data_IF_834241393014
#
_entry.id   IF_834241393014
#
_cell.length_a   1.000
_cell.length_b   1.000
_cell.length_c   1.000
_cell.angle_alpha   90.00
_cell.angle_beta   90.00
_cell.angle_gamma   90.00
#
_symmetry.space_group_name_H-M   'P 1'
#
loop_
_entity.id
_entity.type
_entity.pdbx_description
1 polymer ?
#
# COMPACT_ATOMS: atom_id res chain seq x y z
N UNK A 1 3.06 26.63 -19.74
CA UNK A 1 3.28 26.98 -18.20
C UNK A 1 2.79 25.92 -17.62
N UNK A 2 1.89 25.89 -17.63
CA UNK A 2 0.99 24.33 -17.04
C UNK A 2 1.71 23.28 -16.94
N UNK A 3 2.95 22.79 -17.44
CA UNK A 3 3.90 21.36 -17.56
C UNK A 3 4.42 22.02 -16.01
N UNK A 4 5.11 22.53 -16.12
CA UNK A 4 6.10 23.10 -15.24
C UNK A 4 5.24 23.62 -13.55
N UNK A 5 4.32 24.03 -13.74
CA UNK A 5 3.11 23.88 -12.33
C UNK A 5 3.03 22.44 -12.11
N UNK A 6 2.73 22.07 -12.46
CA UNK A 6 2.12 20.17 -12.50
C UNK A 6 3.43 19.37 -12.00
N UNK A 7 4.27 19.89 -12.41
CA UNK A 7 5.45 18.95 -11.92
C UNK A 7 6.28 19.05 -10.72
N UNK A 8 6.08 20.72 -10.53
CA UNK A 8 6.29 21.62 -9.15
C UNK A 8 5.20 21.13 -7.98
N UNK A 9 3.82 21.03 -8.43
CA UNK A 9 3.27 20.23 -7.56
C UNK A 9 3.28 18.76 -7.62
N UNK A 10 3.83 18.15 -8.09
CA UNK A 10 3.66 16.90 -8.13
C UNK A 10 5.14 16.62 -7.19
N UNK A 11 6.14 17.13 -6.96
CA UNK A 11 7.53 17.21 -6.72
C UNK A 11 6.82 17.26 -4.94
N UNK A 12 6.34 18.84 -4.90
CA UNK A 12 6.13 19.31 -3.80
C UNK A 12 5.33 17.67 -2.96
N UNK A 13 4.49 17.34 -3.08
CA UNK A 13 3.31 16.09 -3.04
C UNK A 13 4.63 15.01 -2.50
N UNK A 14 5.25 14.68 -3.13
CA UNK A 14 6.02 13.69 -2.78
C UNK A 14 6.92 14.12 -2.01
N UNK A 15 7.72 15.18 -1.68
CA UNK A 15 8.69 15.75 -0.48
C UNK A 15 7.74 15.90 0.63
N UNK A 16 6.12 16.53 0.78
CA UNK A 16 5.58 16.27 1.82
C UNK A 16 5.37 14.68 2.34
N UNK A 17 5.37 13.91 1.79
CA UNK A 17 4.43 12.38 2.31
C UNK A 17 5.80 11.97 2.48
N UNK A 18 7.29 12.41 2.28
CA UNK A 18 8.43 11.41 2.67
C UNK A 18 8.95 12.26 3.70
N UNK A 19 8.86 13.19 3.67
CA UNK A 19 9.37 14.15 5.04
C UNK A 19 8.40 13.88 6.14
N UNK A 20 6.52 13.06 6.05
CA UNK A 20 6.05 13.08 7.08
C UNK A 20 6.28 11.75 7.21
N UNK A 21 6.89 10.48 6.29
CA UNK A 21 6.66 9.39 6.69
C UNK A 21 8.26 9.24 7.64
N UNK A 22 9.09 10.07 7.01
CA UNK A 22 10.45 10.30 7.51
C UNK A 22 10.32 10.66 9.42
N UNK A 23 9.61 11.49 9.97
CA UNK A 23 9.40 11.85 10.51
C UNK A 23 8.47 10.91 11.61
N UNK A 24 7.54 9.91 11.04
CA UNK A 24 6.94 9.33 11.24
C UNK A 24 7.88 7.92 11.84
N UNK A 25 9.02 7.33 11.08
CA UNK A 25 9.68 6.70 11.38
C UNK A 25 10.74 7.10 12.26
N UNK A 26 11.44 8.37 12.44
CA UNK A 26 12.02 9.04 13.47
C UNK A 26 11.62 9.20 14.87
N UNK A 27 9.64 9.10 15.02
CA UNK A 27 9.36 9.08 16.02
C UNK A 27 9.55 7.71 16.70
N UNK A 28 9.14 6.86 15.97
CA UNK A 28 9.14 5.64 16.11
C UNK A 28 10.43 4.81 16.86
N UNK A 29 11.53 5.63 15.99
CA UNK A 29 13.00 4.79 16.55
C UNK A 29 13.25 5.74 18.13
N UNK A 30 13.05 6.88 18.26
CA UNK A 30 13.39 7.38 19.60
C UNK A 30 11.96 6.50 20.77
N UNK A 31 11.17 6.32 20.36
CA UNK A 31 10.43 5.51 21.38
C UNK A 31 10.73 4.42 21.54
N UNK A 32 11.24 3.47 20.32
CA UNK A 32 11.95 2.30 20.77
C UNK A 32 13.26 2.42 21.97
N UNK A 33 14.18 3.55 21.41
CA UNK A 33 15.53 4.02 22.21
C UNK A 33 15.26 3.89 23.80
N UNK A 34 13.93 5.29 23.93
CA UNK A 34 13.56 5.43 24.94
C UNK A 34 13.16 3.98 26.18
N UNK A 35 12.85 3.13 25.23
CA UNK A 35 12.23 1.77 26.45
C UNK A 35 13.17 1.08 26.38
N UNK A 36 13.93 1.34 25.37
CA UNK A 36 15.37 0.15 25.63
C UNK A 36 16.11 0.57 26.73
N UNK A 37 16.40 1.90 26.92
CA UNK A 37 17.21 2.75 27.73
C UNK A 37 16.62 2.71 29.62
N UNK A 38 15.53 2.15 29.77
CA UNK A 38 14.63 1.97 30.50
C UNK A 38 14.29 0.43 31.00
N UNK A 39 15.39 -0.29 30.35
CA UNK A 39 15.31 -2.10 30.81
C UNK A 39 13.62 -2.62 30.03
N UNK A 40 12.87 -1.44 29.63
CA UNK A 40 11.35 -2.21 29.34
C UNK A 40 11.70 -2.40 27.89
N UNK A 41 12.59 -3.44 27.84
CA UNK A 41 12.76 -4.88 26.42
C UNK A 41 11.78 -5.38 26.29
N UNK A 42 10.48 -4.70 26.11
CA UNK A 42 9.09 -5.39 25.11
C UNK A 42 9.70 -6.04 24.31
N UNK A 43 9.70 -7.80 24.37
CA UNK A 43 10.09 -8.24 23.29
C UNK A 43 9.24 -7.83 22.08
N UNK A 44 10.34 -7.35 21.14
CA UNK A 44 9.57 -6.53 19.65
C UNK A 44 8.74 -8.29 18.96
N UNK A 45 7.65 -8.21 19.48
CA UNK A 45 6.98 -9.64 19.06
C UNK A 45 6.46 -8.89 17.30
N UNK A 46 7.02 -9.41 16.35
CA UNK A 46 7.09 -9.43 15.35
C UNK A 46 5.36 -9.51 15.06
N UNK A 47 4.81 -9.30 15.45
CA UNK A 47 3.15 -10.17 15.32
C UNK A 47 2.88 -10.04 13.42
N UNK A 48 2.91 -11.75 13.42
CA UNK A 48 2.97 -12.23 11.72
C UNK A 48 1.57 -11.42 11.28
N UNK A 49 0.63 -10.84 12.07
CA UNK A 49 -0.41 -10.33 12.06
C UNK A 49 0.03 -8.68 11.14
N UNK A 50 0.22 -8.45 11.22
CA UNK A 50 0.92 -7.17 10.61
C UNK A 50 0.62 -7.51 9.20
N UNK A 51 1.36 -8.32 8.86
CA UNK A 51 1.57 -9.05 7.16
C UNK A 51 0.29 -9.12 7.16
N UNK A 52 -0.91 -9.92 7.94
CA UNK A 52 -2.07 -10.10 7.42
C UNK A 52 -2.73 -9.07 7.46
N UNK A 53 -2.59 -7.80 8.33
CA UNK A 53 -3.41 -6.83 7.91
C UNK A 53 -3.06 -6.15 7.21
N UNK A 54 -1.73 -6.13 6.56
CA UNK A 54 -1.38 -4.99 5.15
C UNK A 54 -1.88 -6.00 4.26
N UNK A 55 -2.17 -7.39 3.71
CA UNK A 55 -2.86 -7.92 3.03
C UNK A 55 -3.91 -7.95 2.60
N UNK A 56 -4.99 -7.90 3.62
CA UNK A 56 -6.25 -7.55 3.68
C UNK A 56 -6.15 -6.27 3.13
N UNK A 57 -6.08 -5.32 3.47
CA UNK A 57 -6.10 -3.90 3.40
C UNK A 57 -5.83 -3.69 2.01
N UNK A 58 -4.58 -4.22 1.54
CA UNK A 58 -3.88 -3.95 -0.28
C UNK A 58 -4.93 -4.69 -0.79
N UNK A 59 -5.38 -5.89 -0.79
CA UNK A 59 -6.84 -6.64 -1.50
C UNK A 59 -7.79 -5.97 -1.43
N UNK A 60 -8.09 -5.70 -0.15
CA UNK A 60 -9.49 -4.91 -0.53
C UNK A 60 -9.12 -3.39 -0.96
N UNK A 61 -8.30 -2.78 -1.25
CA UNK A 61 -8.16 -1.32 -1.74
C UNK A 61 -8.08 -2.14 -3.52
N UNK A 62 -7.55 -3.03 -3.64
CA UNK A 62 -7.00 -3.46 -5.20
C UNK A 62 -8.67 -4.30 -5.71
N UNK A 63 -9.43 -4.48 -4.73
CA UNK A 63 -10.86 -4.71 -5.32
C UNK A 63 -11.53 -4.03 -5.77
N UNK A 64 -11.56 -3.11 -4.75
CA UNK A 64 -12.44 -1.51 -4.76
C UNK A 64 -12.03 -0.78 -6.17
N UNK A 65 -10.62 -0.47 -6.47
CA UNK A 65 -9.87 -0.24 -7.65
C UNK A 65 -9.95 -0.52 -8.71
N UNK A 66 -10.05 -2.10 -8.74
CA UNK A 66 -10.99 -2.73 -9.85
C UNK A 66 -12.10 -2.48 -10.53
N UNK A 67 -12.99 -2.88 -9.41
CA UNK A 67 -14.67 -2.06 -9.46
C UNK A 67 -14.78 -0.79 -10.24
N UNK A 68 -14.02 0.05 -9.10
CA UNK A 68 -14.00 1.36 -9.79
C UNK A 68 -13.31 1.73 -11.31
N UNK A 69 -12.53 1.05 -11.55
CA UNK A 69 -11.63 1.15 -13.05
C UNK A 69 -12.45 0.71 -13.86
N UNK A 70 -13.63 -1.16 -13.67
CA UNK A 70 -14.50 -1.61 -15.22
C UNK A 70 -15.58 -0.38 -15.33
N UNK A 71 -16.06 0.28 -13.96
CA UNK A 71 -17.15 0.99 -14.68
C UNK A 71 -16.81 2.15 -15.59
N UNK A 72 -15.51 2.49 -15.18
CA UNK A 72 -15.25 3.35 -16.10
C UNK A 72 -14.62 2.72 -18.06
N UNK A 73 -14.65 1.50 -17.57
CA UNK A 73 -14.41 0.65 -19.14
C UNK A 73 -16.23 0.74 -20.06
N UNK A 74 -16.85 0.92 -19.50
CA UNK A 74 -18.61 0.94 -19.96
C UNK A 74 -18.30 2.11 -20.86
N UNK A 75 -17.86 3.12 -20.57
CA UNK A 75 -17.63 4.98 -21.39
C UNK A 75 -16.63 5.07 -21.86
N UNK A 76 -15.57 3.60 -22.52
CA UNK A 76 -14.58 3.79 -23.28
C UNK A 76 -14.77 3.56 -24.97
N UNK A 77 -14.48 4.23 -25.59
CA UNK A 77 -14.68 4.55 -27.17
C UNK A 77 -14.34 3.32 -27.69
N UNK A 78 -13.19 2.86 -27.12
CA UNK A 78 -12.32 1.62 -27.97
C UNK A 78 -13.70 0.56 -27.36
N UNK A 79 -13.99 -0.41 -28.06
CA UNK A 79 -14.55 -1.65 -28.08
C UNK A 79 -13.66 -3.17 -27.48
N UNK A 80 -13.27 -2.46 -26.30
CA UNK A 80 -12.16 -3.82 -25.66
C UNK A 80 -13.36 -5.34 -25.57
N UNK A 81 -12.73 -6.34 -25.37
CA UNK A 81 -13.75 -7.70 -24.97
C UNK A 81 -13.75 -7.13 -23.60
N UNK A 82 -14.70 -7.47 -22.99
CA UNK A 82 -15.41 -7.24 -21.96
C UNK A 82 -15.15 -6.18 -21.01
N UNK A 83 -15.13 -4.51 -22.10
CA UNK A 83 -14.55 -3.70 -21.47
C UNK A 83 -13.04 -3.93 -20.45
N UNK A 84 -12.63 -4.66 -20.63
CA UNK A 84 -11.27 -4.70 -19.46
C UNK A 84 -10.15 -4.15 -20.61
N UNK A 85 -10.47 -2.95 -20.13
CA UNK A 85 -9.26 -2.04 -20.83
C UNK A 85 -7.71 -1.81 -20.13
N UNK A 86 -6.17 -1.48 -20.54
CA UNK A 86 -5.09 -1.41 -19.60
C UNK A 86 -5.56 -0.64 -18.61
N UNK A 87 -6.30 0.29 -18.69
CA UNK A 87 -6.33 1.04 -17.47
C UNK A 87 -6.63 -0.06 -15.71
N UNK A 88 -7.31 -1.16 -16.07
CA UNK A 88 -7.47 -2.29 -15.03
C UNK A 88 -6.20 -2.74 -14.50
N UNK A 89 -5.02 -3.09 -14.70
CA UNK A 89 -3.48 -3.31 -14.48
C UNK A 89 -3.38 -1.96 -13.15
N UNK A 90 -4.12 -1.30 -12.98
CA UNK A 90 -4.52 -0.29 -12.09
C UNK A 90 -4.95 -1.23 -10.58
N UNK A 91 -5.62 -1.79 -10.74
CA UNK A 91 -6.21 -2.56 -9.95
C UNK A 91 -6.01 -3.65 -9.47
N UNK A 92 -5.69 -4.28 -11.18
CA UNK A 92 -5.47 -5.81 -10.48
C UNK A 92 -3.84 -6.08 -10.14
N UNK A 93 -2.67 -5.03 -9.88
CA UNK A 93 -2.11 -5.11 -9.44
C UNK A 93 -1.43 -5.43 -7.82
N UNK A 94 -2.61 -4.38 -6.77
CA UNK A 94 -2.28 -3.95 -5.74
C UNK A 94 -3.36 -5.54 -5.41
N UNK A 95 -4.24 -6.18 -6.15
CA UNK A 95 -5.31 -6.92 -5.92
C UNK A 95 -4.54 -8.12 -5.55
N UNK A 96 -3.53 -8.40 -6.50
CA UNK A 96 -2.74 -9.39 -7.09
C UNK A 96 -1.98 -9.78 -6.01
N UNK A 97 -0.90 -8.67 -5.26
CA UNK A 97 0.01 -8.56 -4.44
C UNK A 97 -0.50 -8.52 -2.80
N UNK A 98 -1.81 -7.81 -2.74
CA UNK A 98 -2.73 -8.12 -1.44
C UNK A 98 -2.94 -9.68 -0.91
N UNK A 99 -3.18 -10.39 -2.09
CA UNK A 99 -3.83 -12.14 -2.38
C UNK A 99 -2.36 -12.46 -1.73
N UNK A 100 -1.11 -12.13 -2.89
CA UNK A 100 0.13 -12.78 -1.99
C UNK A 100 0.83 -12.51 -1.07
N UNK A 101 0.65 -11.67 -0.34
CA UNK A 101 0.91 -11.27 1.42
C UNK A 101 -0.20 -12.13 2.03
N UNK A 102 -1.70 -12.40 1.54
CA UNK A 102 -2.24 -13.46 2.51
C UNK A 102 -1.99 -14.66 2.22
N UNK A 103 -1.16 -15.02 0.96
CA UNK A 103 -0.77 -16.39 0.82
C UNK A 103 0.11 -16.61 1.91
N UNK A 104 1.32 -15.65 1.27
CA UNK A 104 2.74 -16.03 2.44
C UNK A 104 2.12 -15.64 3.91
N UNK A 105 1.83 -14.72 4.36
CA UNK A 105 1.09 -15.27 5.89
C UNK A 105 0.71 -16.30 5.84
N UNK A 106 0.37 -16.95 5.25
CA UNK A 106 -0.71 -18.32 5.28
C UNK A 106 0.16 -18.89 5.23
N UNK A 107 1.14 -19.12 4.49
CA UNK A 107 1.95 -20.20 4.89
C UNK A 107 3.21 -20.05 5.23
N UNK A 108 3.47 -19.20 6.21
CA UNK A 108 4.73 -18.42 6.83
C UNK A 108 4.21 -19.09 8.41
N UNK A 109 2.82 -18.83 8.96
CA UNK A 109 2.09 -19.19 9.52
C UNK A 109 2.02 -20.95 10.37
N UNK A 110 2.08 -21.56 9.07
CA UNK A 110 2.07 -22.51 8.96
C UNK A 110 3.56 -23.19 8.99
N UNK A 111 4.40 -22.84 9.40
CA UNK A 111 5.55 -23.02 9.37
C UNK A 111 6.66 -22.87 11.02
N UNK A 112 5.64 -21.98 11.48
CA UNK A 112 5.76 -21.89 13.03
C UNK A 112 4.93 -22.65 13.77
#
# INVERSE_FOLDING_TARGET
MDALVACLGALGIVVVIFSFLAFLRYMNYKETLALAEKGLTRPETRSGKGLLRWGIVITSLGLALSIGLYLIGFNSPNDYPLHLGPWMLGGFVPLFLGLGLILLYYLTEKEQ
#
